data_IF_764933838221
#
_entry.id   IF_764933838221
#
_cell.length_a   1.000
_cell.length_b   1.000
_cell.length_c   1.000
_cell.angle_alpha   90.00
_cell.angle_beta   90.00
_cell.angle_gamma   90.00
#
_symmetry.space_group_name_H-M   'P 1'
#
loop_
_entity.id
_entity.type
_entity.pdbx_description
1 polymer ?
#
# COMPACT_ATOMS: atom_id res chain seq x y z
N UNK A 1 25.02 23.18 17.57
CA UNK A 1 25.42 21.86 17.98
C UNK A 1 26.55 20.91 17.39
N UNK A 2 27.02 20.14 18.03
CA UNK A 2 28.67 19.85 17.44
C UNK A 2 28.48 18.77 16.68
N UNK A 3 29.45 18.87 15.84
CA UNK A 3 29.91 17.75 14.61
C UNK A 3 29.58 16.74 15.45
N UNK A 4 29.31 15.59 15.15
CA UNK A 4 29.33 14.40 15.34
C UNK A 4 28.44 14.28 16.95
N UNK A 5 27.07 14.77 17.50
CA UNK A 5 26.37 14.48 18.60
C UNK A 5 25.41 13.52 17.51
N UNK A 6 25.97 12.47 18.41
CA UNK A 6 25.57 11.08 18.16
C UNK A 6 23.94 10.89 18.54
N UNK A 7 23.19 10.17 17.44
CA UNK A 7 22.00 9.99 16.97
C UNK A 7 20.99 9.57 18.18
N UNK A 8 21.44 9.69 19.11
CA UNK A 8 20.75 9.31 20.77
C UNK A 8 20.74 10.65 21.28
N UNK A 9 20.95 11.77 20.88
CA UNK A 9 20.83 13.41 21.03
C UNK A 9 19.69 14.04 20.11
N UNK A 10 19.74 13.77 19.26
CA UNK A 10 19.23 14.41 18.10
C UNK A 10 17.26 13.94 18.52
N UNK A 11 17.02 14.44 18.95
CA UNK A 11 15.38 14.20 18.97
C UNK A 11 14.79 14.18 18.13
N UNK A 12 14.66 14.86 17.00
CA UNK A 12 14.06 14.44 15.70
C UNK A 12 14.24 13.46 15.25
N UNK A 13 15.66 12.79 14.69
CA UNK A 13 16.11 11.66 14.73
C UNK A 13 15.37 10.10 15.23
N UNK A 14 15.91 10.07 16.71
CA UNK A 14 15.17 9.22 17.63
C UNK A 14 13.82 9.33 17.53
N UNK A 15 13.23 10.37 17.54
CA UNK A 15 11.38 10.39 17.28
C UNK A 15 10.68 10.79 16.23
N UNK A 16 10.71 11.40 15.64
CA UNK A 16 9.90 11.98 14.31
C UNK A 16 10.35 11.07 13.34
N UNK A 17 11.81 11.16 12.91
CA UNK A 17 11.97 10.74 11.39
C UNK A 17 12.05 9.05 11.52
N UNK A 18 13.04 8.68 12.55
CA UNK A 18 12.19 6.75 12.77
C UNK A 18 11.11 6.36 12.50
N UNK A 19 10.03 7.09 13.08
CA UNK A 19 8.86 6.80 13.12
C UNK A 19 7.89 7.10 11.77
N UNK A 20 8.45 8.42 11.21
CA UNK A 20 7.98 8.35 9.49
C UNK A 20 8.56 7.39 8.66
N UNK A 21 9.74 6.73 8.36
CA UNK A 21 10.50 5.89 8.26
C UNK A 21 9.94 4.76 8.53
N UNK A 22 9.46 3.85 9.75
CA UNK A 22 8.57 3.11 9.89
C UNK A 22 7.00 3.20 9.06
N UNK A 23 6.30 4.32 8.99
CA UNK A 23 5.28 4.48 8.46
C UNK A 23 5.31 4.53 6.89
N UNK A 24 6.08 4.84 6.69
CA UNK A 24 6.26 5.02 5.09
C UNK A 24 6.69 3.36 5.15
N UNK A 25 7.46 2.53 5.25
CA UNK A 25 8.38 1.45 5.06
C UNK A 25 6.78 0.35 5.02
N UNK A 26 5.51 0.59 5.87
CA UNK A 26 4.71 -0.20 6.34
C UNK A 26 3.52 0.03 4.95
N UNK A 27 3.63 1.52 4.53
CA UNK A 27 3.06 1.83 3.78
C UNK A 27 3.49 1.26 1.84
N UNK A 28 4.48 1.43 2.19
CA UNK A 28 5.44 0.47 0.69
C UNK A 28 4.73 -1.10 0.88
N UNK A 29 4.95 -1.56 1.91
CA UNK A 29 4.62 -2.89 1.95
C UNK A 29 3.37 -3.38 1.69
N UNK A 30 2.22 -2.74 2.37
CA UNK A 30 1.05 -2.16 1.31
C UNK A 30 0.48 -2.27 0.18
N UNK A 31 1.54 -1.28 0.03
CA UNK A 31 1.77 -1.28 -1.89
C UNK A 31 1.82 -2.19 -2.84
N UNK A 32 3.41 -3.12 -2.13
CA UNK A 32 3.87 -4.27 -2.50
C UNK A 32 2.91 -5.38 -2.85
N UNK A 33 2.24 -5.21 -1.66
CA UNK A 33 0.79 -6.55 -1.68
C UNK A 33 -0.21 -6.35 -2.08
N UNK A 34 -0.15 -5.15 -2.55
CA UNK A 34 -1.45 -5.24 -3.87
C UNK A 34 -0.65 -5.03 -5.18
N UNK A 35 0.57 -5.60 -5.65
CA UNK A 35 1.57 -5.86 -6.68
C UNK A 35 1.86 -4.49 -7.37
N UNK A 36 2.42 -3.48 -6.55
CA UNK A 36 2.75 -2.39 -6.96
C UNK A 36 4.21 -2.25 -6.48
N UNK A 37 4.66 -2.88 -7.41
CA UNK A 37 6.03 -3.09 -6.97
C UNK A 37 7.23 -1.87 -7.93
N UNK A 38 6.70 -0.31 -7.84
CA UNK A 38 7.17 0.61 -8.38
C UNK A 38 6.95 1.75 -7.68
N UNK A 39 7.60 2.96 -7.56
CA UNK A 39 7.22 3.68 -6.69
C UNK A 39 7.79 5.09 -7.75
N UNK A 40 7.08 5.76 -8.25
CA UNK A 40 7.54 6.88 -9.10
C UNK A 40 7.27 8.18 -8.24
N UNK A 41 7.91 9.13 -8.48
CA UNK A 41 8.38 10.39 -7.86
C UNK A 41 6.88 10.89 -6.69
N UNK A 42 6.11 10.87 -7.66
CA UNK A 42 4.47 11.09 -7.85
C UNK A 42 3.67 10.30 -6.34
N UNK A 43 4.20 8.76 -6.21
CA UNK A 43 3.90 8.19 -5.61
C UNK A 43 4.32 8.00 -4.01
N UNK A 44 5.84 8.46 -4.07
CA UNK A 44 6.78 8.98 -3.51
C UNK A 44 6.14 10.03 -2.35
N UNK A 45 5.90 10.66 -2.49
CA UNK A 45 5.31 12.17 -2.55
C UNK A 45 4.02 12.25 -1.82
N UNK A 46 2.96 11.31 -2.48
CA UNK A 46 1.87 10.94 -1.88
C UNK A 46 2.02 10.41 -0.54
N UNK A 47 2.57 9.03 -0.54
CA UNK A 47 2.80 7.78 0.50
C UNK A 47 3.76 8.87 1.75
N UNK A 48 4.81 9.70 1.59
CA UNK A 48 5.48 10.02 2.60
C UNK A 48 4.59 11.61 2.96
N UNK A 49 3.42 12.17 2.48
CA UNK A 49 2.80 13.07 3.05
C UNK A 49 1.89 12.47 4.17
N UNK A 50 1.33 10.72 3.67
CA UNK A 50 0.49 10.32 4.68
C UNK A 50 1.66 9.73 5.75
N UNK A 51 2.74 9.44 5.38
CA UNK A 51 3.63 8.40 6.45
C UNK A 51 3.74 10.05 7.41
N UNK A 52 4.08 11.05 7.41
CA UNK A 52 4.92 12.26 7.87
C UNK A 52 3.00 12.53 8.93
N UNK A 53 1.94 13.03 7.94
CA UNK A 53 0.49 12.99 8.99
C UNK A 53 0.32 12.21 10.54
N UNK A 54 0.96 11.07 9.79
CA UNK A 54 0.51 9.47 10.71
C UNK A 54 1.74 9.67 11.90
N UNK A 55 3.17 10.28 11.64
CA UNK A 55 3.99 9.80 12.77
C UNK A 55 4.10 11.30 13.17
N UNK A 56 4.06 12.34 13.04
CA UNK A 56 4.38 13.74 13.18
C UNK A 56 3.04 14.24 14.28
N UNK A 57 2.69 13.17 15.70
CA UNK A 57 1.45 13.27 16.13
C UNK A 57 1.87 14.50 17.56
N UNK A 58 1.34 14.58 18.38
CA UNK A 58 1.95 15.52 19.96
C UNK A 58 2.30 14.16 20.44
N UNK A 59 1.92 13.28 20.75
CA UNK A 59 2.82 11.92 21.37
C UNK A 59 4.24 11.58 21.09
N UNK A 60 4.13 11.58 19.56
CA UNK A 60 5.23 10.54 18.95
C UNK A 60 6.46 12.00 19.17
N UNK A 61 6.20 13.27 19.64
CA UNK A 61 6.85 14.65 19.65
C UNK A 61 7.40 14.84 20.88
N UNK A 62 6.36 14.41 21.61
CA UNK A 62 6.61 14.63 23.26
C UNK A 62 7.29 13.25 23.30
N UNK A 63 7.20 12.08 23.50
CA UNK A 63 7.75 10.78 23.61
C UNK A 63 9.52 10.81 23.09
N UNK A 64 9.34 11.99 21.75
CA UNK A 64 10.75 11.86 21.33
C UNK A 64 11.96 13.06 22.39
N UNK A 65 11.16 13.81 23.17
CA UNK A 65 11.46 14.80 24.11
C UNK A 65 11.74 13.88 25.41
N UNK A 66 11.24 13.38 25.69
CA UNK A 66 11.66 12.52 26.76
C UNK A 66 12.57 11.28 26.44
N UNK A 67 12.22 10.56 25.51
CA UNK A 67 14.02 9.85 25.37
C UNK A 67 14.91 10.16 25.18
N UNK A 68 14.83 11.58 24.17
CA UNK A 68 16.12 12.21 24.49
C UNK A 68 16.63 12.82 25.89
N UNK A 69 16.01 12.74 26.94
CA UNK A 69 16.24 13.25 28.93
C UNK A 69 16.11 14.62 28.30
N UNK A 70 15.29 15.31 27.18
CA UNK A 70 15.02 17.12 27.08
C UNK A 70 14.01 17.24 28.09
N UNK A 71 12.82 16.51 27.86
CA UNK A 71 11.44 16.86 28.41
C UNK A 71 11.24 15.89 29.06
N UNK A 72 10.56 15.56 30.09
CA UNK A 72 11.24 16.22 31.50
C UNK A 72 12.41 16.05 31.35
N UNK A 73 14.00 17.20 31.68
CA UNK A 73 15.47 16.87 31.81
C UNK A 73 15.54 15.65 32.92
N UNK A 74 16.11 14.50 31.87
CA UNK A 74 16.60 13.25 32.88
C UNK A 74 17.77 12.61 32.60
N UNK A 75 19.00 12.90 32.92
CA UNK A 75 20.09 12.19 31.58
C UNK A 75 20.30 10.87 31.93
N UNK A 76 20.16 9.72 33.06
CA UNK A 76 20.03 9.06 33.83
C UNK A 76 19.92 8.29 32.62
N UNK A 77 18.12 7.93 32.27
CA UNK A 77 17.57 7.08 31.12
C UNK A 77 17.96 6.99 29.86
N UNK A 78 19.06 8.09 29.25
CA UNK A 78 19.72 8.43 28.15
C UNK A 78 21.24 7.87 28.36
N UNK A 79 21.87 7.87 29.36
CA UNK A 79 22.80 7.03 30.40
C UNK A 79 23.12 5.49 30.07
N UNK A 80 21.66 4.93 30.80
CA UNK A 80 21.87 3.59 30.79
C UNK A 80 21.11 3.11 29.48
N UNK A 81 20.91 4.04 28.55
CA UNK A 81 20.97 3.67 26.77
C UNK A 81 22.34 3.55 26.34
N UNK A 82 23.17 3.82 26.74
CA UNK A 82 24.35 4.32 26.40
C UNK A 82 25.58 3.22 27.04
N UNK A 83 24.75 2.58 27.95
CA UNK A 83 25.72 1.48 28.56
C UNK A 83 25.54 -0.06 27.55
N UNK A 84 25.57 -0.02 26.45
CA UNK A 84 25.77 -0.92 25.46
C UNK A 84 26.75 -2.12 26.22
N UNK A 85 26.22 -3.04 26.46
CA UNK A 85 26.51 -4.05 26.93
C UNK A 85 26.68 -4.73 25.44
N UNK A 86 27.57 -5.33 24.94
CA UNK A 86 27.79 -6.17 23.58
C UNK A 86 27.14 -7.23 24.37
N UNK A 87 25.83 -7.85 24.23
CA UNK A 87 25.49 -9.39 24.34
C UNK A 87 25.27 -9.52 22.62
N UNK A 88 26.12 -11.03 22.54
CA UNK A 88 25.78 -11.34 21.33
C UNK A 88 24.74 -12.34 21.38
N UNK A 89 23.49 -12.21 20.67
CA UNK A 89 22.43 -12.96 21.10
C UNK A 89 22.64 -14.47 20.80
N UNK A 90 22.61 -14.85 21.94
CA UNK A 90 22.84 -16.37 22.03
C UNK A 90 21.64 -16.69 21.76
N UNK A 91 22.00 -18.28 20.32
CA UNK A 91 20.81 -18.79 19.42
C UNK A 91 19.65 -18.90 19.96
N UNK A 92 18.70 -19.08 19.75
CA UNK A 92 17.56 -19.15 20.42
C UNK A 92 17.33 -21.06 20.88
N UNK A 93 17.39 -21.15 21.87
CA UNK A 93 17.28 -22.86 21.82
C UNK A 93 15.99 -23.54 21.67
N UNK A 94 16.32 -23.73 20.11
CA UNK A 94 15.10 -24.85 19.61
C UNK A 94 14.19 -26.11 20.29
N UNK A 95 13.45 -25.33 21.14
CA UNK A 95 12.27 -26.51 21.30
C UNK A 95 11.60 -27.02 20.67
N UNK A 96 12.04 -28.55 20.33
CA UNK A 96 11.43 -29.58 19.42
C UNK A 96 10.01 -29.15 19.72
N UNK A 97 9.17 -29.22 19.11
CA UNK A 97 7.26 -29.07 19.20
C UNK A 97 7.07 -30.17 18.10
N UNK A 98 6.76 -31.53 18.82
CA UNK A 98 6.01 -32.35 17.86
C UNK A 98 4.95 -31.58 17.50
N UNK A 99 4.79 -32.12 15.79
CA UNK A 99 3.36 -31.32 15.16
C UNK A 99 2.42 -32.14 15.56
N UNK A 100 1.50 -32.11 16.32
CA UNK A 100 -0.33 -32.00 16.30
C UNK A 100 -0.81 -30.79 16.05
N UNK A 101 -1.18 -31.45 14.63
CA UNK A 101 -2.49 -31.11 13.65
C UNK A 101 -3.45 -29.47 14.37
N UNK A 102 -2.90 -28.26 14.07
CA UNK A 102 -3.52 -26.97 14.29
C UNK A 102 -3.32 -26.41 13.15
N UNK A 103 -4.46 -25.61 13.13
CA UNK A 103 -4.96 -24.77 11.93
C UNK A 103 -5.66 -23.94 12.63
N UNK A 104 -5.44 -22.27 12.79
CA UNK A 104 -5.84 -20.97 12.92
C UNK A 104 -7.08 -20.58 12.23
N UNK A 105 -7.77 -20.40 12.22
CA UNK A 105 -8.62 -19.21 12.05
C UNK A 105 -10.42 -18.58 12.29
N UNK A 106 -10.53 -17.53 12.71
CA UNK A 106 -11.50 -16.77 13.44
C UNK A 106 -12.71 -16.36 13.21
N UNK A 107 -13.68 -16.62 13.74
CA UNK A 107 -15.23 -16.07 13.91
C UNK A 107 -15.30 -14.52 14.02
N UNK A 108 -16.04 -13.84 12.79
CA UNK A 108 -16.89 -13.01 12.99
C UNK A 108 -17.28 -12.09 13.93
N UNK A 109 -17.95 -12.87 15.23
CA UNK A 109 -18.43 -12.02 16.15
C UNK A 109 -18.62 -12.56 17.61
N UNK A 110 -18.34 -12.03 18.59
CA UNK A 110 -17.57 -12.68 19.46
C UNK A 110 -19.25 -13.26 20.08
N UNK A 111 -20.13 -12.56 20.27
CA UNK A 111 -21.43 -12.55 21.20
C UNK A 111 -22.57 -13.51 20.49
N UNK A 112 -22.41 -13.68 19.17
CA UNK A 112 -23.06 -14.83 18.42
C UNK A 112 -22.60 -15.93 18.41
N UNK A 113 -21.73 -15.97 18.76
CA UNK A 113 -20.27 -17.15 18.74
C UNK A 113 -20.57 -18.25 19.94
N UNK A 114 -20.93 -17.39 21.58
CA UNK A 114 -20.97 -17.75 22.41
C UNK A 114 -22.83 -18.36 22.58
N UNK A 115 -23.49 -17.71 22.01
CA UNK A 115 -25.08 -18.09 21.76
C UNK A 115 -25.02 -19.52 21.33
N UNK A 116 -24.29 -19.79 20.53
CA UNK A 116 -24.68 -21.23 19.00
C UNK A 116 -23.69 -21.95 19.56
N UNK A 117 -22.56 -21.62 20.83
CA UNK A 117 -21.83 -22.72 21.49
C UNK A 117 -22.92 -22.95 22.22
N UNK A 118 -23.29 -22.40 22.96
CA UNK A 118 -24.70 -23.10 24.03
C UNK A 118 -25.50 -23.68 23.46
N UNK A 119 -26.14 -23.23 22.18
CA UNK A 119 -27.32 -23.70 21.42
C UNK A 119 -26.73 -25.65 21.15
N UNK A 120 -25.45 -25.47 20.43
CA UNK A 120 -25.05 -26.60 20.30
C UNK A 120 -24.39 -27.47 20.87
N UNK A 121 -23.82 -27.49 22.62
CA UNK A 121 -24.16 -27.99 23.41
C UNK A 121 -25.19 -28.18 24.04
N UNK A 122 -26.09 -28.09 23.53
CA UNK A 122 -27.54 -28.04 24.83
C UNK A 122 -27.94 -29.16 23.88
N UNK A 123 -27.96 -29.04 22.21
CA UNK A 123 -28.15 -30.32 21.24
C UNK A 123 -27.35 -31.94 21.22
N UNK A 124 -25.85 -31.27 21.53
CA UNK A 124 -25.26 -32.52 21.34
C UNK A 124 -25.65 -33.46 23.29
N UNK A 125 -26.01 -32.43 24.43
CA UNK A 125 -26.08 -33.38 25.30
C UNK A 125 -27.40 -33.64 25.58
N UNK A 126 -28.26 -33.13 25.13
CA UNK A 126 -29.60 -34.66 24.46
C UNK A 126 -29.56 -35.29 23.85
N UNK A 127 -28.82 -35.34 22.58
CA UNK A 127 -27.88 -36.57 22.00
C UNK A 127 -27.59 -37.84 22.56
N UNK A 128 -26.58 -37.08 23.21
CA UNK A 128 -25.95 -38.25 24.13
C UNK A 128 -26.34 -39.45 24.50
N UNK A 129 -28.27 -39.54 24.96
CA UNK A 129 -29.06 -40.24 25.45
C UNK A 129 -29.57 -41.09 24.41
N UNK A 130 -29.15 -40.98 22.77
CA UNK A 130 -30.31 -41.48 22.33
C UNK A 130 -29.35 -42.33 20.88
N UNK A 131 -28.29 -42.26 20.62
CA UNK A 131 -27.59 -42.71 19.64
C UNK A 131 -26.05 -42.42 19.51
N UNK A 132 -25.04 -43.36 19.01
CA UNK A 132 -23.56 -42.87 18.63
C UNK A 132 -23.69 -42.94 16.95
N UNK A 133 -23.75 -41.54 16.54
CA UNK A 133 -23.86 -41.36 14.57
C UNK A 133 -22.77 -40.69 13.87
N UNK A 134 -21.83 -41.15 13.33
CA UNK A 134 -20.96 -40.23 12.35
C UNK A 134 -21.70 -38.84 11.99
N UNK A 135 -22.85 -38.57 11.72
CA UNK A 135 -23.43 -37.82 11.26
C UNK A 135 -23.47 -36.54 11.96
N UNK A 136 -23.51 -36.50 13.87
CA UNK A 136 -23.16 -35.35 13.92
C UNK A 136 -21.72 -35.28 14.18
N UNK A 137 -20.66 -35.85 13.67
CA UNK A 137 -19.59 -35.02 13.39
C UNK A 137 -19.41 -34.77 12.18
N UNK A 138 -20.58 -35.28 11.26
CA UNK A 138 -20.17 -34.70 9.59
C UNK A 138 -21.32 -33.18 9.91
N UNK A 139 -22.42 -33.07 10.58
CA UNK A 139 -22.86 -31.90 10.66
C UNK A 139 -21.68 -30.98 11.64
N UNK A 140 -20.69 -31.11 12.19
CA UNK A 140 -20.23 -30.41 13.18
C UNK A 140 -19.38 -29.84 11.57
N UNK A 141 -18.33 -30.52 10.69
CA UNK A 141 -17.51 -30.27 10.61
C UNK A 141 -18.26 -29.04 9.38
N UNK A 142 -19.83 -29.57 8.83
CA UNK A 142 -20.26 -28.50 7.93
C UNK A 142 -20.25 -27.06 8.24
N UNK A 143 -20.38 -26.92 9.70
CA UNK A 143 -20.93 -25.72 10.67
C UNK A 143 -18.94 -25.15 10.20
N UNK A 144 -18.18 -26.02 10.59
CA UNK A 144 -16.75 -25.10 10.01
C UNK A 144 -16.44 -25.15 9.32
N UNK A 145 -17.09 -25.69 8.16
CA UNK A 145 -16.73 -25.59 6.50
C UNK A 145 -17.11 -24.24 6.12
N UNK A 146 -18.48 -23.36 6.57
CA UNK A 146 -19.46 -22.48 6.42
C UNK A 146 -18.67 -21.46 7.11
N UNK A 147 -18.23 -21.35 8.21
CA UNK A 147 -17.36 -20.59 9.27
C UNK A 147 -16.22 -20.20 8.18
N UNK A 148 -15.41 -20.86 8.05
CA UNK A 148 -13.96 -20.54 7.20
C UNK A 148 -14.32 -19.86 5.78
N UNK A 149 -15.55 -20.71 5.32
CA UNK A 149 -15.96 -19.87 3.88
C UNK A 149 -16.55 -18.69 3.83
N UNK A 150 -17.34 -17.95 5.22
CA UNK A 150 -17.12 -16.87 5.50
C UNK A 150 -16.44 -16.02 5.71
N UNK A 151 -15.18 -16.59 6.54
CA UNK A 151 -13.71 -15.91 6.93
C UNK A 151 -13.31 -15.64 5.57
N UNK A 152 -13.24 -16.15 5.02
CA UNK A 152 -12.46 -16.80 3.07
C UNK A 152 -13.28 -15.34 2.79
N UNK A 153 -14.35 -15.05 2.40
CA UNK A 153 -15.27 -14.22 1.70
C UNK A 153 -15.18 -12.91 1.85
N UNK A 154 -15.03 -12.57 3.27
CA UNK A 154 -15.01 -11.72 3.82
C UNK A 154 -13.73 -10.66 3.90
N UNK A 155 -12.31 -11.56 4.39
CA UNK A 155 -10.98 -11.29 3.29
C UNK A 155 -10.81 -10.64 2.34
N UNK A 156 -11.41 -11.71 1.15
CA UNK A 156 -11.45 -11.39 -0.13
C UNK A 156 -12.11 -10.16 -0.58
N UNK A 157 -13.18 -9.87 0.28
CA UNK A 157 -14.24 -8.72 -0.12
C UNK A 157 -13.04 -7.12 0.06
N UNK A 158 -12.86 -7.70 1.22
CA UNK A 158 -11.74 -6.40 2.01
C UNK A 158 -10.44 -6.31 0.83
N UNK A 159 -9.62 -7.60 0.35
CA UNK A 159 -8.38 -7.29 -0.57
C UNK A 159 -9.28 -7.30 -2.00
N UNK A 160 -10.38 -7.34 -2.13
CA UNK A 160 -10.66 -7.39 -3.94
C UNK A 160 -11.18 -5.46 -3.57
N UNK A 161 -11.86 -5.00 -2.44
CA UNK A 161 -12.17 -3.54 -2.14
C UNK A 161 -10.86 -2.76 -2.91
N UNK A 162 -9.68 -3.15 -1.70
CA UNK A 162 -8.35 -2.74 -2.02
C UNK A 162 -7.72 -2.44 -3.51
N UNK A 163 -7.90 -4.03 -4.23
CA UNK A 163 -7.45 -3.85 -5.30
C UNK A 163 -8.47 -3.18 -6.42
N UNK A 164 -9.52 -2.98 -6.31
CA UNK A 164 -10.22 -1.88 -7.25
C UNK A 164 -10.00 -0.60 -7.15
N UNK A 165 -9.58 0.02 -5.87
CA UNK A 165 -8.88 1.24 -5.31
C UNK A 165 -7.37 1.31 -5.93
N UNK A 166 -6.83 0.74 -5.85
CA UNK A 166 -5.58 0.57 -6.50
C UNK A 166 -5.69 0.52 -8.24
N UNK A 167 -6.50 -0.14 -8.72
CA UNK A 167 -6.36 -0.98 -10.21
C UNK A 167 -7.02 0.74 -10.46
N UNK A 168 -7.70 2.03 -10.38
CA UNK A 168 -8.54 3.07 -10.58
C UNK A 168 -7.75 4.12 -10.79
N UNK A 169 -6.72 3.91 -9.87
CA UNK A 169 -5.74 4.91 -9.27
C UNK A 169 -4.46 4.37 -10.41
N UNK A 170 -4.16 3.03 -10.65
CA UNK A 170 -3.00 2.83 -11.24
C UNK A 170 -3.83 3.61 -13.27
N UNK A 171 -5.07 3.52 -13.68
CA UNK A 171 -6.04 3.83 -14.61
C UNK A 171 -5.55 4.89 -14.72
N UNK A 172 -5.85 5.71 -13.81
CA UNK A 172 -6.11 7.29 -13.89
C UNK A 172 -4.44 7.77 -14.24
N UNK A 173 -3.57 7.31 -13.86
CA UNK A 173 -1.50 7.16 -13.76
C UNK A 173 -1.64 7.13 -15.15
N UNK A 174 -2.14 5.86 -15.68
CA UNK A 174 -2.01 5.65 -17.15
C UNK A 174 -2.71 6.52 -18.58
N UNK A 175 -4.12 6.89 -17.81
CA UNK A 175 -4.61 8.16 -18.93
C UNK A 175 -3.97 9.96 -18.44
N UNK A 176 -2.98 9.66 -17.41
CA UNK A 176 -2.57 11.29 -17.25
C UNK A 176 -1.61 11.82 -18.34
N UNK A 177 -2.12 12.63 -19.34
CA UNK A 177 -1.19 12.95 -20.21
C UNK A 177 0.16 13.71 -19.47
N UNK A 178 1.50 13.41 -19.89
CA UNK A 178 2.30 14.40 -19.66
C UNK A 178 2.01 16.25 -20.44
N UNK A 179 1.91 16.84 -19.51
CA UNK A 179 2.25 18.55 -19.89
C UNK A 179 3.76 18.49 -20.21
N UNK A 180 4.34 18.93 -21.10
CA UNK A 180 5.76 19.55 -21.39
C UNK A 180 5.72 21.14 -20.96
N UNK A 181 6.27 21.28 -19.85
CA UNK A 181 6.17 22.69 -19.62
C UNK A 181 7.83 23.26 -20.27
N UNK A 182 7.36 24.27 -21.18
CA UNK A 182 7.75 24.46 -22.42
C UNK A 182 8.92 25.82 -22.05
N UNK A 183 8.69 26.52 -20.78
CA UNK A 183 9.81 27.73 -20.34
C UNK A 183 10.55 26.90 -19.73
N UNK A 184 12.14 26.61 -19.63
CA UNK A 184 13.28 26.68 -18.80
C UNK A 184 13.06 28.09 -18.12
N UNK A 185 13.18 27.98 -16.54
CA UNK A 185 13.04 28.88 -15.68
C UNK A 185 12.19 27.90 -13.97
N UNK A 186 12.20 28.73 -13.47
CA UNK A 186 11.98 28.38 -11.83
C UNK A 186 10.88 28.99 -11.73
N UNK A 187 9.73 27.68 -11.96
CA UNK A 187 8.38 27.34 -11.96
C UNK A 187 7.91 28.21 -10.65
N UNK A 188 7.30 29.38 -10.08
CA UNK A 188 6.83 29.67 -9.02
C UNK A 188 5.21 28.71 -8.43
N UNK A 189 4.89 28.28 -7.20
CA UNK A 189 4.53 27.06 -6.31
C UNK A 189 2.81 28.13 -6.84
N UNK A 190 2.59 29.21 -7.38
CA UNK A 190 1.37 29.24 -7.90
C UNK A 190 1.11 29.06 -9.22
N UNK A 191 2.09 29.01 -10.47
CA UNK A 191 2.10 28.70 -11.80
C UNK A 191 1.60 27.65 -11.67
N UNK A 192 2.14 26.87 -11.08
CA UNK A 192 2.23 25.39 -11.75
C UNK A 192 0.53 25.32 -10.41
N UNK A 193 0.11 25.48 -9.70
CA UNK A 193 -1.13 25.29 -9.10
C UNK A 193 -2.63 25.62 -10.19
N UNK A 194 -1.95 26.60 -10.69
CA UNK A 194 -3.22 27.36 -11.78
C UNK A 194 -3.13 26.51 -13.12
N UNK A 195 -1.53 25.91 -13.40
CA UNK A 195 -2.10 24.79 -14.80
C UNK A 195 -2.64 23.66 -14.43
N UNK A 196 -2.52 23.38 -13.04
CA UNK A 196 -3.25 22.12 -12.64
C UNK A 196 -4.89 22.22 -12.88
N UNK A 197 -5.29 23.58 -12.06
CA UNK A 197 -6.63 23.69 -11.94
C UNK A 197 -7.04 23.73 -13.63
N UNK A 198 -6.29 24.51 -14.46
CA UNK A 198 -7.50 24.64 -15.66
C UNK A 198 -7.11 23.64 -16.86
N UNK A 199 -6.65 22.03 -16.26
CA UNK A 199 -7.10 21.04 -17.18
C UNK A 199 -7.93 20.00 -16.51
N UNK A 200 -8.46 20.91 -14.97
CA UNK A 200 -9.53 19.98 -14.61
C UNK A 200 -10.60 20.18 -15.08
N UNK A 201 -11.19 21.38 -15.45
CA UNK A 201 -12.29 22.06 -16.38
C UNK A 201 -12.43 21.69 -17.16
N UNK A 202 -11.85 20.84 -18.03
CA UNK A 202 -12.53 20.19 -19.31
C UNK A 202 -12.81 18.72 -19.54
N UNK A 203 -13.69 18.46 -18.66
CA UNK A 203 -14.61 17.12 -18.29
C UNK A 203 -16.39 17.97 -18.39
N UNK A 204 -16.53 18.14 -19.29
CA UNK A 204 -18.56 18.28 -19.51
C UNK A 204 -18.71 17.51 -20.99
N UNK A 205 -19.54 16.65 -21.27
CA UNK A 205 -20.28 16.15 -22.21
C UNK A 205 -19.46 15.62 -23.23
N UNK A 206 -19.84 14.16 -23.30
CA UNK A 206 -20.56 13.28 -24.10
C UNK A 206 -20.56 11.88 -23.87
N UNK A 207 -21.44 11.59 -23.46
CA UNK A 207 -21.66 9.80 -23.49
C UNK A 207 -21.69 9.00 -25.14
N UNK A 208 -20.69 8.79 -25.44
CA UNK A 208 -20.83 8.23 -26.87
C UNK A 208 -20.13 7.16 -27.09
N UNK A 209 -20.25 6.31 -26.44
CA UNK A 209 -19.51 4.94 -27.27
C UNK A 209 -18.58 5.20 -28.24
N UNK A 210 -17.53 5.05 -28.50
CA UNK A 210 -16.80 4.85 -29.88
C UNK A 210 -15.27 4.62 -29.17
N UNK A 211 -14.61 3.35 -29.99
CA UNK A 211 -13.10 2.93 -29.51
C UNK A 211 -12.88 4.18 -30.24
N UNK A 212 -11.35 4.61 -29.44
CA UNK A 212 -10.33 5.20 -30.35
C UNK A 212 -9.69 4.21 -30.95
N UNK A 213 -10.03 4.82 -32.48
CA UNK A 213 -8.66 3.73 -33.30
C UNK A 213 -7.68 4.80 -33.31
N UNK A 214 -6.77 4.46 -32.69
CA UNK A 214 -5.13 5.06 -33.28
C UNK A 214 -4.65 5.41 -34.63
N UNK A 215 -5.47 6.71 -34.96
CA UNK A 215 -5.33 7.34 -36.44
C UNK A 215 -3.65 7.15 -36.46
N UNK A 216 -2.91 6.54 -37.01
CA UNK A 216 -1.68 6.83 -37.10
C UNK A 216 -1.37 7.47 -38.29
N UNK A 217 -0.08 8.44 -37.81
CA UNK A 217 -0.11 9.76 -38.76
C UNK A 217 -0.07 9.46 -40.23
N UNK A 218 -0.58 10.21 -41.13
CA UNK A 218 -0.30 9.70 -42.78
C UNK A 218 1.27 9.39 -43.17
N UNK A 219 1.50 8.48 -44.27
CA UNK A 219 2.54 8.37 -44.70
C UNK A 219 3.47 9.44 -45.23
N UNK A 220 4.33 10.06 -45.20
CA UNK A 220 4.47 11.12 -45.71
C UNK A 220 5.71 10.60 -46.49
N UNK A 221 6.40 11.02 -47.86
CA UNK A 221 6.82 10.47 -48.45
C UNK A 221 8.57 11.52 -47.87
N UNK A 222 9.97 10.44 -48.07
CA UNK A 222 10.95 11.00 -47.15
C UNK A 222 11.52 12.03 -48.10
N UNK A 223 11.44 12.07 -49.29
CA UNK A 223 12.42 12.92 -50.02
C UNK A 223 11.47 14.12 -50.50
N UNK A 224 10.22 13.84 -50.72
CA UNK A 224 9.36 15.37 -50.56
C UNK A 224 8.78 15.92 -50.05
N UNK A 225 8.00 15.11 -48.88
CA UNK A 225 7.44 15.31 -47.58
C UNK A 225 5.98 15.77 -48.09
N UNK A 226 5.45 14.65 -49.49
CA UNK A 226 4.23 14.86 -49.75
C UNK A 226 3.69 13.56 -49.40
N UNK A 227 2.35 13.66 -48.87
CA UNK A 227 1.44 12.60 -48.52
C UNK A 227 0.62 11.72 -49.70
N UNK A 228 0.67 11.84 -50.85
CA UNK A 228 0.07 11.56 -52.07
C UNK A 228 0.63 10.17 -52.75
N UNK A 229 2.30 9.95 -52.31
CA UNK A 229 2.78 8.65 -52.59
C UNK A 229 4.06 8.23 -51.80
N UNK A 230 4.77 7.26 -51.80
CA UNK A 230 5.76 7.00 -51.48
C UNK A 230 6.91 6.93 -51.75
N UNK A 231 8.47 6.97 -50.82
CA UNK A 231 9.68 7.47 -51.39
C UNK A 231 10.43 6.42 -52.60
N UNK A 232 9.84 5.44 -53.20
CA UNK A 232 9.68 4.35 -54.02
C UNK A 232 9.37 4.76 -55.68
N UNK A 233 8.12 5.64 -55.46
CA UNK A 233 7.24 6.25 -56.80
C UNK A 233 7.70 8.20 -56.50
N UNK A 234 8.44 8.32 -55.91
CA UNK A 234 8.56 9.81 -55.58
C UNK A 234 9.74 10.27 -57.38
N UNK A 235 9.08 11.36 -58.14
CA UNK A 235 10.08 11.89 -58.83
C UNK A 235 11.10 12.44 -58.51
N UNK A 236 11.58 12.88 -57.57
CA UNK A 236 12.64 13.41 -57.03
C UNK A 236 13.55 11.95 -56.72
N UNK A 237 13.32 10.97 -56.74
CA UNK A 237 14.17 9.79 -56.73
C UNK A 237 15.31 9.19 -57.96
N UNK A 238 14.01 9.89 -59.47
CA UNK A 238 14.99 9.74 -60.88
C UNK A 238 15.93 11.09 -60.99
N UNK A 239 16.50 11.72 -60.15
CA UNK A 239 17.38 12.87 -60.28
C UNK A 239 18.39 12.66 -59.78
N UNK A 240 18.58 11.67 -59.33
CA UNK A 240 19.96 11.03 -57.93
C UNK A 240 20.30 10.04 -58.71
N UNK A 241 19.92 9.14 -59.98
CA UNK A 241 21.12 8.48 -60.79
C UNK A 241 21.72 9.08 -62.08
#
# INVERSE_FOLDING_TARGET
>A
MPLHSFHLLQTLDISSISVVKRSYGSLVQEQIRLGINHIAKDDFLDLYIQARKDSFTYSTVRNGFKAAGIAPFGLDQVLDRLHVQLRTPSPPSVSTITPESYIPETLKNSAQLELHKEAVHGLIRCSIQSSPMPTVKAVKQLIKGFQLAMHRATLLTAENAKLQVANERAKKKRNKKKMYVRKGGILSAIEVREAHSGSSNRKGANDGYSEPTQSRAPRICSLCRSNTHTTRTCDKRRVIN
#
